data_IF_461695744686
#
_entry.id   IF_461695744686
#
_cell.length_a   1.000
_cell.length_b   1.000
_cell.length_c   1.000
_cell.angle_alpha   90.00
_cell.angle_beta   90.00
_cell.angle_gamma   90.00
#
_symmetry.space_group_name_H-M   'P 1'
#
loop_
_entity.id
_entity.type
_entity.pdbx_description
1 polymer ?
#
# COMPACT_ATOMS: atom_id res chain seq x y z
N UNK A 1 14.80 20.65 35.83
CA UNK A 1 14.87 19.50 35.06
C UNK A 1 14.15 19.40 34.53
N UNK A 2 13.98 19.84 32.86
CA UNK A 2 12.41 19.49 32.52
C UNK A 2 13.05 18.92 31.18
N UNK A 3 12.70 17.39 31.35
CA UNK A 3 12.88 16.10 29.78
C UNK A 3 12.17 16.56 28.93
N UNK A 4 12.58 17.23 27.50
CA UNK A 4 12.01 16.67 26.66
C UNK A 4 11.92 15.62 26.23
N UNK A 5 11.17 14.63 26.21
CA UNK A 5 11.07 13.51 25.18
C UNK A 5 10.60 14.08 24.31
N UNK A 6 11.66 14.05 23.04
CA UNK A 6 10.89 14.00 21.40
C UNK A 6 10.80 13.02 21.31
N UNK A 7 9.38 13.24 20.23
CA UNK A 7 8.87 11.73 19.90
C UNK A 7 9.01 11.43 18.59
N UNK A 8 10.77 10.54 18.01
CA UNK A 8 11.10 10.29 17.23
C UNK A 8 11.03 9.14 16.94
N UNK A 9 10.63 8.30 17.43
CA UNK A 9 10.01 6.81 17.07
C UNK A 9 8.99 7.02 15.77
N UNK A 10 9.26 6.22 14.82
CA UNK A 10 8.75 5.97 13.61
C UNK A 10 7.60 4.95 13.90
N UNK A 11 7.86 4.22 14.84
CA UNK A 11 6.81 3.17 15.14
C UNK A 11 5.58 3.58 15.71
N UNK A 12 5.24 4.55 16.27
CA UNK A 12 3.89 5.13 16.95
C UNK A 12 3.29 5.77 15.59
N UNK A 13 1.97 5.18 15.62
CA UNK A 13 0.82 6.22 14.87
C UNK A 13 0.96 7.36 15.01
N UNK A 14 0.45 8.42 13.91
CA UNK A 14 0.24 9.58 13.74
C UNK A 14 -1.06 9.76 14.72
N UNK A 15 -1.76 9.40 15.45
CA UNK A 15 -2.71 9.26 16.34
C UNK A 15 -2.96 9.03 17.89
N UNK A 16 -3.98 9.15 18.55
CA UNK A 16 -3.45 8.88 20.37
C UNK A 16 -3.39 7.76 20.68
N UNK A 17 -2.75 6.89 19.88
CA UNK A 17 -2.74 5.29 20.31
C UNK A 17 -1.04 5.82 20.38
N UNK A 18 -0.96 4.44 21.38
CA UNK A 18 0.47 3.93 21.68
C UNK A 18 1.39 2.71 20.82
N UNK A 19 0.25 2.30 20.09
CA UNK A 19 0.66 1.01 19.39
C UNK A 19 0.00 1.11 18.01
N UNK A 20 1.33 0.96 17.18
CA UNK A 20 0.61 0.89 15.55
C UNK A 20 0.23 -0.05 15.40
N UNK A 21 -1.08 -0.36 14.54
CA UNK A 21 -1.36 -1.23 13.37
C UNK A 21 -0.19 -1.49 12.29
N UNK A 22 -0.31 -2.37 11.54
CA UNK A 22 0.43 -2.59 10.16
C UNK A 22 0.24 -2.08 9.51
N UNK A 23 -0.55 -0.87 9.09
CA UNK A 23 -0.80 -0.48 8.08
C UNK A 23 0.18 1.14 8.53
N UNK A 24 -0.24 1.56 9.41
CA UNK A 24 0.57 2.98 9.58
C UNK A 24 1.96 2.38 9.80
N UNK A 25 2.41 1.26 10.32
CA UNK A 25 3.97 0.52 10.08
C UNK A 25 4.28 0.69 9.21
N UNK A 26 3.60 -0.08 8.08
CA UNK A 26 3.90 -0.56 6.67
C UNK A 26 4.10 0.95 5.39
N UNK A 27 2.82 2.07 6.32
CA UNK A 27 2.64 3.29 5.58
C UNK A 27 4.29 4.12 5.72
N UNK A 28 4.77 3.96 7.34
CA UNK A 28 5.94 4.70 7.49
C UNK A 28 7.22 4.00 6.94
N UNK A 29 6.91 2.64 6.65
CA UNK A 29 8.41 1.98 5.90
C UNK A 29 8.44 2.23 4.33
N UNK A 30 6.97 2.32 3.90
CA UNK A 30 6.93 2.48 2.24
C UNK A 30 6.95 3.93 1.96
N UNK A 31 6.70 4.87 2.82
CA UNK A 31 6.20 6.45 2.25
C UNK A 31 7.87 7.28 2.80
N UNK A 32 8.53 6.44 4.40
CA UNK A 32 9.21 7.27 5.30
C UNK A 32 8.31 8.76 5.88
N UNK A 33 7.00 8.65 5.80
CA UNK A 33 6.03 9.77 6.49
C UNK A 33 5.11 8.96 7.86
N UNK A 34 4.82 9.41 8.70
CA UNK A 34 4.48 8.99 9.87
C UNK A 34 2.42 8.84 9.11
N UNK A 35 1.89 7.77 9.36
CA UNK A 35 -0.09 8.03 9.47
C UNK A 35 -0.34 7.51 10.27
N UNK A 36 -1.68 7.67 10.85
CA UNK A 36 -2.86 6.97 11.78
C UNK A 36 -2.99 5.45 11.41
N UNK A 37 -3.25 5.03 12.35
CA UNK A 37 -3.69 3.68 12.28
C UNK A 37 -4.82 3.64 11.10
N UNK A 38 -4.82 2.35 10.64
CA UNK A 38 -5.23 1.56 9.51
C UNK A 38 -5.40 2.60 8.01
N UNK A 39 -4.40 3.55 8.05
CA UNK A 39 -3.96 4.24 6.72
C UNK A 39 -3.14 3.28 5.57
N UNK A 40 -3.42 3.34 4.87
CA UNK A 40 -2.87 2.75 4.01
C UNK A 40 -1.71 3.83 2.55
N UNK A 41 -0.45 3.97 2.49
CA UNK A 41 0.28 5.09 1.91
C UNK A 41 -0.43 6.42 1.76
N UNK A 42 -1.17 6.79 2.98
CA UNK A 42 -1.91 8.37 3.05
C UNK A 42 -1.32 9.24 4.32
N UNK A 43 -1.56 10.38 4.28
CA UNK A 43 -0.69 11.27 5.35
C UNK A 43 -2.23 11.21 6.42
N UNK A 44 -2.44 11.88 7.61
CA UNK A 44 -3.42 12.44 8.15
C UNK A 44 -4.02 13.12 7.33
N UNK A 45 -4.04 14.03 6.74
CA UNK A 45 -4.79 14.59 6.05
C UNK A 45 -5.56 13.91 4.84
N UNK A 46 -5.11 12.76 4.96
CA UNK A 46 -5.77 11.56 3.72
C UNK A 46 -4.90 11.86 2.46
N UNK A 47 -4.28 12.43 2.21
CA UNK A 47 -3.69 12.75 0.73
C UNK A 47 -2.47 11.50 0.62
N UNK A 48 -2.82 10.99 -0.82
CA UNK A 48 -1.37 9.77 -1.28
C UNK A 48 0.01 10.29 -0.72
N UNK A 49 0.57 9.48 -0.50
CA UNK A 49 1.96 9.62 -0.37
C UNK A 49 2.98 9.02 -1.08
N UNK A 50 3.23 9.51 -1.83
CA UNK A 50 4.76 8.44 -2.73
C UNK A 50 5.02 7.33 -2.11
N UNK A 51 5.15 6.51 -2.42
CA UNK A 51 6.02 4.88 -1.56
C UNK A 51 7.33 5.11 -2.73
N UNK A 52 8.27 3.68 -1.77
CA UNK A 52 9.44 3.75 -2.11
C UNK A 52 9.41 2.80 -3.76
N UNK A 53 8.25 2.31 -3.80
CA UNK A 53 7.61 1.00 -5.13
C UNK A 53 7.70 1.79 -5.84
N UNK A 54 6.60 2.80 -5.71
CA UNK A 54 6.69 4.11 -7.31
C UNK A 54 7.77 4.47 -7.02
N UNK A 55 8.67 5.40 -6.53
CA UNK A 55 9.55 5.48 -6.71
C UNK A 55 11.01 4.85 -7.85
N UNK A 56 10.67 3.84 -6.88
CA UNK A 56 11.39 2.31 -7.93
C UNK A 56 11.52 2.09 -9.24
N UNK A 57 9.88 2.41 -9.59
CA UNK A 57 9.44 2.24 -10.79
C UNK A 57 9.48 3.59 -11.48
N UNK A 58 9.15 4.63 -10.82
CA UNK A 58 9.89 5.89 -11.78
C UNK A 58 10.89 5.97 -11.96
N UNK A 59 11.96 4.81 -11.33
CA UNK A 59 13.41 4.86 -11.94
C UNK A 59 13.91 3.83 -12.76
N UNK A 60 12.47 2.92 -13.10
CA UNK A 60 12.84 1.87 -14.05
C UNK A 60 12.97 0.85 -13.83
N UNK A 61 12.94 0.59 -12.29
CA UNK A 61 13.01 -0.19 -11.44
C UNK A 61 11.85 -1.71 -11.71
N UNK A 62 12.41 -2.85 -11.40
CA UNK A 62 11.80 -4.26 -11.63
C UNK A 62 11.22 -3.49 -10.11
N UNK A 63 9.78 -3.88 -9.64
CA UNK A 63 9.05 -3.89 -8.85
C UNK A 63 8.15 -5.47 -8.55
N UNK A 64 8.27 -5.94 -6.73
CA UNK A 64 7.66 -7.27 -6.67
C UNK A 64 7.01 -6.56 -5.49
N UNK A 65 5.57 -7.07 -5.41
CA UNK A 65 5.06 -7.56 -3.88
C UNK A 65 5.02 -8.96 -3.70
N UNK A 66 5.84 -9.27 -2.39
CA UNK A 66 5.05 -11.03 -2.04
C UNK A 66 5.14 -11.13 -0.94
N UNK A 67 4.19 -11.92 -0.53
CA UNK A 67 3.14 -12.10 0.59
C UNK A 67 3.12 -13.77 0.68
N UNK A 68 3.12 -13.70 1.81
CA UNK A 68 2.17 -15.17 2.35
C UNK A 68 0.62 -15.16 2.67
N UNK A 69 0.39 -13.92 2.94
CA UNK A 69 -0.86 -13.51 2.97
C UNK A 69 -1.67 -12.90 1.82
N UNK A 70 -2.86 -12.56 2.02
CA UNK A 70 -3.60 -11.91 1.02
C UNK A 70 -2.53 -10.59 0.67
N UNK A 71 -2.62 -10.12 -0.95
CA UNK A 71 -1.79 -9.43 -1.20
C UNK A 71 -2.85 -7.85 -1.08
N UNK A 72 -3.73 -7.74 -0.51
CA UNK A 72 -4.85 -6.38 -0.31
C UNK A 72 -5.13 -6.50 0.91
N UNK A 73 -3.61 -6.80 1.63
CA UNK A 73 -3.71 -6.88 3.22
C UNK A 73 -2.48 -5.64 3.66
N UNK A 74 -2.57 -5.05 4.75
CA UNK A 74 -2.14 -3.70 5.03
C UNK A 74 -0.68 -3.33 4.78
N UNK A 75 0.20 -4.36 4.69
CA UNK A 75 2.02 -4.64 4.68
C UNK A 75 1.71 -4.41 3.36
N UNK A 76 1.54 -5.34 2.25
CA UNK A 76 1.72 -5.22 0.76
C UNK A 76 0.71 -4.06 0.67
N UNK A 77 -0.83 -3.39 0.87
CA UNK A 77 -1.12 -2.98 0.08
C UNK A 77 -0.45 -1.33 0.21
N UNK A 78 0.27 -0.81 1.71
CA UNK A 78 1.01 0.00 1.70
C UNK A 78 2.07 0.53 0.91
N UNK A 79 2.51 -0.73 0.10
CA UNK A 79 3.98 -0.38 -1.03
C UNK A 79 2.89 0.20 -2.43
N UNK A 80 2.09 -0.49 -2.74
CA UNK A 80 1.36 0.38 -4.05
C UNK A 80 0.19 0.69 -4.36
N UNK A 81 -1.00 0.91 -3.45
CA UNK A 81 -2.26 1.37 -2.83
C UNK A 81 -2.37 2.87 -2.34
N UNK A 82 -3.01 3.52 -2.37
CA UNK A 82 -3.08 4.76 -1.42
C UNK A 82 -4.62 4.51 -0.93
N UNK A 83 -5.01 4.06 0.74
CA UNK A 83 -6.64 4.13 0.67
C UNK A 83 -7.01 4.57 2.08
N UNK A 84 -7.64 5.17 2.42
CA UNK A 84 -7.66 5.73 4.16
C UNK A 84 -8.29 4.76 4.90
N UNK A 85 -8.26 3.47 4.34
CA UNK A 85 -8.56 2.70 5.33
C UNK A 85 -8.27 1.20 4.74
N UNK A 86 -7.22 0.36 5.58
CA UNK A 86 -6.89 -1.21 5.41
C UNK A 86 -8.02 -1.86 5.07
N UNK A 87 -9.30 -1.80 5.43
CA UNK A 87 -10.56 -2.40 5.36
C UNK A 87 -11.11 -2.46 3.51
N UNK A 88 -10.85 -1.47 3.10
CA UNK A 88 -11.11 -1.08 1.91
C UNK A 88 -10.27 -2.04 0.37
N UNK A 89 -10.44 -3.09 1.15
CA UNK A 89 -9.66 -4.57 0.18
C UNK A 89 -10.24 -3.86 -1.30
N UNK A 90 -11.75 -4.23 -1.74
CA UNK A 90 -11.90 -3.98 -3.18
C UNK A 90 -10.90 -2.37 -3.59
N UNK A 91 -11.12 -1.57 -2.71
CA UNK A 91 -10.60 -0.19 -3.49
C UNK A 91 -8.85 -0.19 -3.67
N UNK A 92 -8.46 -1.05 -2.87
CA UNK A 92 -6.93 -1.28 -2.44
C UNK A 92 -6.84 -2.00 -3.63
N UNK A 93 -7.32 -3.04 -4.24
CA UNK A 93 -7.14 -3.87 -5.22
C UNK A 93 -7.61 -3.01 -6.61
N UNK A 94 -8.86 -2.54 -6.78
CA UNK A 94 -8.83 -1.22 -8.24
C UNK A 94 -7.12 -0.76 -8.01
N UNK A 95 -6.58 0.10 -7.32
CA UNK A 95 -5.59 1.04 -6.91
C UNK A 95 -4.66 -0.09 -7.79
N UNK A 96 -4.24 -1.14 -8.16
CA UNK A 96 -3.29 -2.36 -8.63
C UNK A 96 -3.01 -1.97 -9.77
N UNK A 97 -4.20 -1.84 -10.56
CA UNK A 97 -4.43 -1.18 -11.77
C UNK A 97 -4.49 0.06 -12.12
N UNK A 98 -5.28 0.59 -11.53
CA UNK A 98 -5.88 2.36 -11.45
C UNK A 98 -4.75 3.22 -11.58
N UNK A 99 -3.85 2.46 -10.41
CA UNK A 99 -2.57 3.60 -10.15
C UNK A 99 -1.74 3.30 -10.88
N UNK A 100 -1.51 4.02 -12.04
CA UNK A 100 -0.55 3.74 -13.41
C UNK A 100 0.44 5.11 -12.84
N UNK A 101 1.66 4.20 -12.74
CA UNK A 101 3.28 4.77 -12.57
C UNK A 101 3.87 5.38 -13.81
N UNK A 102 4.12 5.98 -14.89
CA UNK A 102 4.23 6.58 -15.84
C UNK A 102 3.38 5.82 -17.07
N UNK A 103 2.18 5.31 -16.63
CA UNK A 103 1.24 4.56 -17.60
C UNK A 103 1.70 3.33 -17.69
N UNK A 104 2.52 2.37 -16.66
CA UNK A 104 2.43 1.13 -16.16
C UNK A 104 1.81 0.82 -14.79
N UNK A 105 1.31 -0.35 -14.42
CA UNK A 105 1.03 -0.98 -13.66
C UNK A 105 1.85 -0.67 -12.11
N UNK A 106 1.85 -0.15 -11.15
CA UNK A 106 2.94 -0.32 -10.05
C UNK A 106 3.94 -1.27 -9.78
N UNK A 107 3.08 -2.51 -9.88
CA UNK A 107 3.78 -3.70 -9.07
C UNK A 107 4.01 -4.59 -10.67
N UNK A 108 5.07 -5.72 -11.08
CA UNK A 108 5.10 -5.79 -12.14
C UNK A 108 5.08 -7.18 -11.96
N UNK A 109 5.42 -7.87 -10.28
CA UNK A 109 5.17 -8.97 -9.86
C UNK A 109 4.31 -9.31 -9.00
N UNK A 110 3.55 -9.69 -8.74
CA UNK A 110 2.40 -9.74 -7.30
C UNK A 110 2.13 -11.47 -6.65
N UNK A 111 2.89 -11.87 -5.77
CA UNK A 111 2.44 -13.34 -5.60
C UNK A 111 2.18 -13.28 -4.21
N UNK A 112 0.96 -13.93 -4.15
CA UNK A 112 0.96 -14.28 -2.24
C UNK A 112 -1.31 -14.56 -2.60
N UNK A 113 -1.91 -14.84 -1.83
CA UNK A 113 -3.22 -14.77 -1.42
C UNK A 113 -4.22 -13.59 -1.82
N UNK A 114 -5.69 -14.10 -1.97
CA UNK A 114 -6.97 -13.09 -1.59
C UNK A 114 -7.11 -12.84 -3.55
N UNK A 115 -7.33 -13.80 -3.61
CA UNK A 115 -7.87 -13.95 -5.30
C UNK A 115 -9.84 -13.22 -5.65
N UNK A 116 -10.01 -13.72 -4.22
CA UNK A 116 -11.45 -13.37 -4.22
C UNK A 116 -11.95 -11.66 -5.05
N UNK A 117 -10.76 -10.78 -4.47
CA UNK A 117 -10.61 -9.29 -3.89
C UNK A 117 -10.17 -9.12 -5.93
N UNK A 118 -9.72 -10.12 -6.56
CA UNK A 118 -8.92 -9.76 -7.94
C UNK A 118 -10.15 -10.16 -8.55
N UNK A 119 -10.69 -11.23 -8.39
CA UNK A 119 -12.37 -12.26 -9.45
C UNK A 119 -13.45 -11.32 -8.60
N UNK A 120 -14.01 -10.47 -8.90
CA UNK A 120 -15.33 -9.74 -8.45
C UNK A 120 -16.57 -10.25 -9.19
N UNK A 121 -17.75 -10.09 -9.22
CA UNK A 121 -18.50 -10.05 -9.84
C UNK A 121 -18.89 -8.40 -10.81
N UNK A 122 -18.74 -7.74 -10.20
CA UNK A 122 -18.49 -6.36 -10.18
C UNK A 122 -17.18 -5.72 -11.54
N UNK A 123 -16.07 -6.25 -10.87
CA UNK A 123 -14.93 -6.02 -11.57
C UNK A 123 -14.08 -7.25 -11.52
N UNK A 124 -13.73 -7.65 -13.02
CA UNK A 124 -12.40 -8.76 -13.07
C UNK A 124 -11.29 -8.23 -13.73
N UNK A 125 -10.43 -8.19 -12.17
CA UNK A 125 -9.17 -7.48 -12.01
C UNK A 125 -7.83 -8.12 -12.98
N UNK A 126 -8.14 -9.53 -13.02
CA UNK A 126 -7.44 -10.93 -12.81
C UNK A 126 -7.66 -10.37 -14.71
N UNK A 127 -8.71 -10.79 -15.70
CA UNK A 127 -8.61 -10.61 -16.84
C UNK A 127 -7.90 -9.07 -17.39
N UNK A 128 -8.16 -7.74 -16.60
CA UNK A 128 -7.32 -6.38 -16.67
C UNK A 128 -5.89 -6.99 -16.61
N UNK A 129 -5.12 -7.57 -15.90
CA UNK A 129 -3.82 -7.54 -15.77
C UNK A 129 -3.34 -8.60 -16.54
N UNK A 130 -4.29 -9.90 -16.89
CA UNK A 130 -4.17 -10.52 -18.54
C UNK A 130 -3.88 -9.23 -19.64
N UNK A 131 -4.51 -8.53 -20.02
CA UNK A 131 -4.97 -7.72 -20.67
C UNK A 131 -3.86 -6.57 -20.72
N UNK A 132 -3.30 -6.58 -19.30
CA UNK A 132 -1.75 -5.67 -18.69
C UNK A 132 -0.77 -6.27 -19.55
N UNK A 133 -0.94 -7.41 -19.76
CA UNK A 133 0.52 -8.34 -20.48
C UNK A 133 1.03 -9.53 -18.82
N UNK A 134 0.03 -9.45 -17.84
CA UNK A 134 0.74 -9.94 -16.52
C UNK A 134 0.33 -11.94 -17.23
N UNK A 135 1.03 -12.22 -16.53
CA UNK A 135 0.85 -14.12 -16.21
C UNK A 135 0.20 -14.59 -14.96
N UNK A 136 -1.19 -15.17 -15.03
CA UNK A 136 -1.84 -15.83 -14.15
C UNK A 136 -2.19 -17.22 -14.10
#
# INVERSE_FOLDING_TARGET
>A
MRFYFDRYGTYFPDDHTYVTDSAAGATALSTGHKSYNGAIAVDTAKKPLETMLEIAKKRGMLTALVATSQINHATPASFAAHNVHRKNYNEIANDYIDNKINGRLPVDLLLGGGTDYFKRNDRDLVAEFIQSGYQY
#
